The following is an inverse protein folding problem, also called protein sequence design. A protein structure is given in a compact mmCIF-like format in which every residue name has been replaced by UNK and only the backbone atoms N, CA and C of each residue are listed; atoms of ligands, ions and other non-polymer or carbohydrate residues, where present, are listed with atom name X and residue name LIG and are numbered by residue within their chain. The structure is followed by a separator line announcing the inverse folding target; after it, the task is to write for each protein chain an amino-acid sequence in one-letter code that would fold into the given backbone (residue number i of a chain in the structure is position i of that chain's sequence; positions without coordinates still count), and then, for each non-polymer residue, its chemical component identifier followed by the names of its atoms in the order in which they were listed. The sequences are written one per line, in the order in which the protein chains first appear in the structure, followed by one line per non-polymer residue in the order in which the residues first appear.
data_IF_270999869340
#
_entry.id   IF_270999869340
#
_cell.length_a   1.000
_cell.length_b   1.000
_cell.length_c   1.000
_cell.angle_alpha   90.00
_cell.angle_beta   90.00
_cell.angle_gamma   90.00
#
_symmetry.space_group_name_H-M   'P 1'
#
loop_
_entity.id
_entity.type
_entity.pdbx_description
1 polymer ?
#
# COMPACT_ATOMS: atom_id res chain seq x y z
N UNK A 1 -9.13 -3.53 13.75
CA UNK A 1 -7.65 -4.27 13.59
C UNK A 1 -7.76 -5.27 12.77
N UNK A 2 -6.86 -4.80 11.43
CA UNK A 2 -6.18 -5.98 10.09
C UNK A 2 -5.23 -6.68 11.02
N UNK A 3 -5.29 -8.23 11.06
CA UNK A 3 -3.80 -9.18 11.45
C UNK A 3 -3.51 -9.43 9.85
N UNK A 4 -1.93 -9.81 10.72
CA UNK A 4 -1.17 -10.56 9.44
C UNK A 4 -1.90 -11.32 8.32
N UNK A 5 -2.88 -12.16 8.86
CA UNK A 5 -3.55 -13.45 8.64
C UNK A 5 -4.20 -12.90 7.75
N UNK A 6 -5.03 -11.55 7.75
CA UNK A 6 -5.92 -11.03 6.79
C UNK A 6 -5.29 -10.77 5.66
N UNK A 7 -3.97 -10.08 6.10
CA UNK A 7 -3.44 -9.28 4.95
C UNK A 7 -2.93 -10.49 3.65
N UNK A 8 -2.16 -11.07 3.94
CA UNK A 8 -1.77 -12.38 3.85
C UNK A 8 -3.10 -13.46 2.70
N UNK A 9 -4.31 -13.29 3.03
CA UNK A 9 -5.37 -14.02 3.04
C UNK A 9 -6.38 -12.49 1.60
N UNK A 10 -5.76 -11.54 1.56
CA UNK A 10 -6.67 -10.57 0.79
C UNK A 10 -5.36 -10.61 -0.34
N UNK A 11 -4.22 -10.66 0.43
CA UNK A 11 -3.16 -10.55 -1.47
C UNK A 11 -3.11 -12.13 -1.88
N UNK A 12 -3.85 -12.66 -1.21
CA UNK A 12 -3.74 -14.15 -2.28
C UNK A 12 -5.03 -14.40 -2.87
N UNK A 13 -6.22 -13.48 -2.51
CA UNK A 13 -7.30 -13.30 -3.42
C UNK A 13 -7.06 -12.39 -4.67
N UNK A 14 -6.34 -11.28 -4.33
CA UNK A 14 -5.60 -10.24 -5.93
C UNK A 14 -5.16 -11.67 -6.57
N UNK A 15 -3.78 -11.97 -6.10
CA UNK A 15 -2.66 -13.13 -6.98
C UNK A 15 -3.87 -13.96 -7.47
N UNK A 16 -4.63 -14.27 -7.15
CA UNK A 16 -5.23 -15.61 -7.60
C UNK A 16 -5.85 -14.84 -9.07
N UNK A 17 -6.60 -14.07 -8.75
CA UNK A 17 -7.27 -13.20 -10.32
C UNK A 17 -5.98 -12.63 -10.96
N UNK A 18 -4.76 -12.82 -11.13
CA UNK A 18 -3.75 -12.28 -11.55
C UNK A 18 -3.60 -10.53 -11.29
N UNK A 19 -4.23 -9.86 -10.30
CA UNK A 19 -4.01 -8.66 -10.12
C UNK A 19 -2.38 -8.52 -9.37
N UNK A 20 -1.26 -7.57 -9.91
CA UNK A 20 -0.39 -7.58 -9.53
C UNK A 20 -0.60 -6.12 -8.79
N UNK A 21 0.02 -6.43 -7.21
CA UNK A 21 0.17 -5.38 -5.61
C UNK A 21 1.24 -5.06 -5.44
N UNK A 22 1.65 -4.11 -4.95
CA UNK A 22 2.76 -3.55 -3.94
C UNK A 22 1.96 -3.46 -2.30
N UNK A 23 2.30 -3.24 -1.52
CA UNK A 23 1.83 -2.93 0.07
C UNK A 23 2.21 -1.88 0.07
N UNK A 24 1.62 -0.62 0.51
CA UNK A 24 2.01 0.70 1.08
C UNK A 24 1.83 1.00 2.62
N UNK A 25 1.64 2.07 2.77
CA UNK A 25 1.56 2.18 4.11
C UNK A 25 1.84 1.74 5.69
N UNK A 26 1.21 1.35 6.43
CA UNK A 26 1.88 0.83 7.66
C UNK A 26 2.31 -0.66 7.52
N UNK A 27 1.33 -1.47 6.97
CA UNK A 27 1.63 -2.61 6.64
C UNK A 27 2.56 -3.25 5.85
N UNK A 28 2.95 -2.07 4.74
CA UNK A 28 4.13 -2.02 3.74
C UNK A 28 5.76 -2.06 4.93
N UNK A 29 5.24 -1.17 5.49
CA UNK A 29 6.35 -0.57 6.76
C UNK A 29 6.82 -1.60 7.64
N UNK A 30 5.79 -2.11 8.08
CA UNK A 30 6.10 -3.45 8.80
C UNK A 30 7.06 -4.94 8.26
N UNK A 31 5.99 -5.00 6.81
CA UNK A 31 6.43 -5.92 6.12
C UNK A 31 8.32 -5.56 5.64
N UNK A 32 8.63 -4.22 5.44
CA UNK A 32 10.17 -3.97 5.31
C UNK A 32 11.03 -4.02 6.72
N UNK A 33 10.18 -4.21 7.62
CA UNK A 33 10.45 -4.41 8.82
C UNK A 33 11.30 -5.66 9.49
N UNK A 34 10.02 -6.21 8.60
CA UNK A 34 9.94 -7.68 9.23
C UNK A 34 9.30 -8.10 10.29
N UNK A 35 8.56 -7.55 11.13
CA UNK A 35 7.98 -7.49 12.01
C UNK A 35 6.85 -6.84 12.28
N UNK A 36 5.48 -7.11 13.26
CA UNK A 36 4.76 -6.43 12.58
C UNK A 36 4.72 -4.81 14.35
N UNK A 37 5.22 -3.98 13.98
CA UNK A 37 5.11 -3.42 15.34
C UNK A 37 4.10 -2.25 16.02
N UNK A 38 3.11 -2.34 15.10
CA UNK A 38 1.64 -1.31 15.64
C UNK A 38 0.68 -2.26 15.29
N UNK A 39 -0.44 -1.77 15.19
CA UNK A 39 -1.51 -2.44 15.09
C UNK A 39 -1.99 -1.59 14.15
N UNK A 40 -2.69 -2.25 12.52
CA UNK A 40 -2.89 -1.25 11.65
C UNK A 40 -4.66 -1.56 11.32
N UNK A 41 -4.88 -0.48 10.82
CA UNK A 41 -6.86 -0.49 10.62
C UNK A 41 -7.43 -0.93 10.01
N UNK A 42 -5.92 -0.41 8.20
CA UNK A 42 -6.49 -0.70 7.08
C UNK A 42 -5.13 -1.30 5.95
N UNK A 43 -5.24 -1.36 4.87
CA UNK A 43 -4.60 -1.91 4.12
C UNK A 43 -4.28 -0.94 2.61
N UNK A 44 -3.05 0.03 2.75
CA UNK A 44 -2.84 0.32 1.23
C UNK A 44 -2.60 -0.74 0.33
N UNK A 45 -2.87 -0.75 -0.88
CA UNK A 45 -2.74 -1.22 -2.14
C UNK A 45 -2.06 -0.01 -3.50
N UNK A 46 -0.57 -0.66 -3.67
CA UNK A 46 -0.74 0.09 -5.24
C UNK A 46 -1.25 -0.97 -6.07
N UNK A 47 -2.12 -1.01 -7.46
CA UNK A 47 -2.22 -2.07 -8.22
C UNK A 47 -2.03 -1.49 -9.55
N UNK A 48 -2.04 -2.26 -10.57
CA UNK A 48 -2.18 -1.16 -12.22
C UNK A 48 -3.45 -1.22 -12.62
N UNK A 49 -3.40 0.24 -12.74
CA UNK A 49 -4.90 0.64 -13.35
C UNK A 49 -5.67 -0.06 -14.40
N UNK A 50 -4.61 -0.69 -15.42
CA UNK A 50 -5.64 -1.35 -16.32
C UNK A 50 -5.93 -2.97 -15.46
N UNK A 51 -5.38 -2.99 -14.41
CA UNK A 51 -6.18 -4.60 -13.43
C UNK A 51 -6.94 -3.84 -12.49
N UNK A 52 -7.51 -2.77 -12.41
CA UNK A 52 -8.63 -1.87 -11.58
C UNK A 52 -9.90 -3.08 -11.31
N UNK A 53 -10.47 -3.00 -12.55
CA UNK A 53 -11.64 -3.98 -12.79
C UNK A 53 -11.43 -5.82 -12.41
N UNK A 54 -10.60 -6.04 -12.35
CA UNK A 54 -10.29 -7.38 -12.06
C UNK A 54 -9.93 -7.44 -10.23
N UNK A 55 -9.30 -6.19 -10.03
CA UNK A 55 -9.09 -6.44 -8.37
C UNK A 55 -10.49 -6.15 -7.77
N UNK A 56 -11.54 -5.14 -8.46
CA UNK A 56 -12.60 -4.97 -7.87
C UNK A 56 -12.79 -6.32 -7.83
N UNK A 57 -13.34 -6.79 -9.24
CA UNK A 57 -14.16 -8.30 -9.08
C UNK A 57 -13.86 -9.13 -8.02
N UNK A 58 -12.67 -9.34 -7.91
CA UNK A 58 -11.80 -10.20 -7.41
C UNK A 58 -12.21 -10.26 -5.52
N UNK A 59 -12.31 -8.83 -5.10
CA UNK A 59 -12.62 -8.00 -3.88
C UNK A 59 -14.12 -8.36 -3.22
N UNK A 60 -14.71 -8.19 -4.39
CA UNK A 60 -16.43 -8.17 -4.30
C UNK A 60 -16.52 -9.38 -4.06
N UNK A 61 -15.94 -10.84 -4.77
CA UNK A 61 -16.20 -12.20 -4.72
C UNK A 61 -15.82 -12.56 -3.03
N UNK A 62 -14.91 -11.44 -2.49
CA UNK A 62 -14.69 -11.74 -0.90
C UNK A 62 -15.33 -11.26 -0.31
N UNK A 63 -16.21 -10.35 -0.29
CA UNK A 63 -17.30 -9.71 0.23
C UNK A 63 -16.96 -8.44 0.58
N UNK A 64 -15.84 -8.00 -0.24
CA UNK A 64 -15.56 -6.15 -0.21
C UNK A 64 -16.73 -5.50 -0.91
N UNK A 65 -16.89 -4.16 -0.80
CA UNK A 65 -17.70 -3.51 -1.34
C UNK A 65 -17.22 -2.06 -0.96
N UNK A 66 -17.26 -1.44 -1.97
CA UNK A 66 -16.83 0.12 -2.07
C UNK A 66 -17.35 1.01 -1.23
N UNK A 67 -16.64 1.40 -0.66
CA UNK A 67 -16.88 2.72 0.55
C UNK A 67 -16.90 4.08 0.34
N UNK A 68 -15.93 4.16 -0.21
CA UNK A 68 -15.35 5.35 -0.80
C UNK A 68 -14.61 5.81 -2.40
N UNK A 69 -15.29 6.47 -3.22
CA UNK A 69 -14.60 6.58 -4.20
C UNK A 69 -14.16 8.07 -4.87
N UNK A 70 -13.04 8.21 -4.74
CA UNK A 70 -11.85 9.28 -5.19
C UNK A 70 -11.21 8.99 -6.56
N UNK A 71 -11.19 8.42 -7.61
CA UNK A 71 -10.54 7.76 -8.45
C UNK A 71 -10.33 9.33 -9.44
N UNK A 72 -9.57 9.61 -9.85
CA UNK A 72 -8.53 8.43 -10.26
C UNK A 72 -6.97 8.28 -9.47
N UNK A 73 -7.46 9.12 -8.40
CA UNK A 73 -6.37 9.50 -6.91
C UNK A 73 -6.14 8.20 -6.16
N UNK A 74 -7.34 7.61 -5.36
CA UNK A 74 -7.69 6.29 -4.78
C UNK A 74 -9.01 5.76 -4.79
N UNK A 75 -9.55 5.07 -3.93
CA UNK A 75 -10.35 4.30 -3.68
C UNK A 75 -10.67 3.09 -2.45
N UNK A 76 -11.37 3.32 -1.85
CA UNK A 76 -11.91 2.53 -0.47
C UNK A 76 -12.93 1.23 -0.67
N UNK A 77 -12.70 -0.04 -0.35
CA UNK A 77 -13.35 -0.82 -0.57
C UNK A 77 -13.45 -1.41 1.08
N UNK A 78 -14.45 -1.73 1.73
CA UNK A 78 -14.71 -2.10 3.29
C UNK A 78 -15.05 -3.63 3.22
N UNK A 79 -15.07 -4.90 3.61
CA UNK A 79 -15.96 -6.07 4.34
C UNK A 79 -17.06 -5.92 5.26
N UNK A 80 -17.79 -6.58 5.64
CA UNK A 80 -18.38 -6.81 6.57
C UNK A 80 -17.82 -6.94 8.21
N UNK A 81 -16.80 -7.12 8.16
CA UNK A 81 -16.08 -6.95 9.46
C UNK A 81 -15.63 -5.56 9.69
N UNK A 82 -15.47 -4.85 8.91
CA UNK A 82 -15.18 -3.25 8.72
C UNK A 82 -13.45 -3.24 8.36
N UNK A 83 -12.91 -4.34 7.56
CA UNK A 83 -11.28 -4.18 7.25
C UNK A 83 -11.46 -3.61 5.63
N UNK A 84 -11.11 -2.54 6.07
CA UNK A 84 -10.26 -0.77 4.85
C UNK A 84 -9.54 -2.09 3.97
N UNK A 85 -9.84 -1.93 2.80
CA UNK A 85 -8.82 -1.31 1.79
C UNK A 85 -8.49 -0.14 0.58
N UNK A 86 -7.53 0.45 1.22
CA UNK A 86 -6.72 1.52 0.54
C UNK A 86 -6.62 0.97 -1.21
N UNK A 87 -7.03 1.50 -1.85
CA UNK A 87 -6.75 1.21 -3.43
C UNK A 87 -5.79 2.34 -4.64
N UNK A 88 -4.71 2.17 -4.46
CA UNK A 88 -3.78 3.12 -5.42
C UNK A 88 -3.61 2.85 -6.58
N UNK A 89 -4.53 3.65 -7.87
CA UNK A 89 -4.54 2.97 -9.39
C UNK A 89 -2.46 3.72 -9.97
N UNK A 90 -2.19 2.88 -10.45
CA UNK A 90 -0.60 3.00 -11.13
C UNK A 90 -0.86 2.89 -12.69
N UNK A 91 -0.53 3.68 -12.96
CA UNK A 91 0.27 4.16 -14.32
C UNK A 91 1.77 3.46 -14.44
N UNK A 92 1.92 2.47 -15.18
CA UNK A 92 3.61 2.28 -15.44
C UNK A 92 3.57 2.70 -16.60
N UNK A 93 4.72 2.52 -16.20
CA UNK A 93 5.95 2.89 -18.21
C UNK A 93 6.94 1.34 -18.01
N UNK A 94 7.48 1.58 -19.34
CA UNK A 94 7.85 0.69 -20.31
C UNK A 94 9.37 0.24 -19.28
N UNK A 95 9.95 1.38 -18.19
CA UNK A 95 10.87 1.24 -17.82
C UNK A 95 11.16 0.85 -16.04
N UNK A 96 9.86 0.32 -15.89
CA UNK A 96 9.17 -0.13 -14.79
C UNK A 96 8.54 0.99 -13.80
N UNK A 97 9.58 2.23 -13.94
CA UNK A 97 8.46 3.43 -13.44
C UNK A 97 6.99 3.59 -13.12
N UNK A 98 6.13 4.12 -12.37
CA UNK A 98 4.95 4.23 -11.88
C UNK A 98 4.54 5.64 -11.80
N UNK A 99 3.74 6.10 -12.32
CA UNK A 99 2.69 7.53 -11.73
C UNK A 99 1.04 7.09 -11.54
N UNK A 100 1.05 7.59 -9.99
CA UNK A 100 -0.40 8.06 -9.72
C UNK A 100 -0.70 9.11 -10.11
N UNK A 101 -1.81 9.40 -10.28
CA UNK A 101 -3.16 10.97 -10.18
C UNK A 101 -2.76 11.30 -8.58
N UNK A 102 -2.85 12.39 -8.46
CA UNK A 102 -2.45 13.20 -7.37
C UNK A 102 -4.14 14.29 -7.44
N UNK A 103 -4.91 15.05 -6.23
CA UNK A 103 -5.17 16.28 -6.04
C UNK A 103 -4.84 17.13 -6.79
N UNK A 104 -3.38 17.24 -7.39
CA UNK A 104 -3.19 18.15 -8.23
C UNK A 104 -2.76 17.98 -9.56
N UNK A 105 -3.54 18.00 -11.08
CA UNK A 105 -3.18 16.88 -12.16
C UNK A 105 -1.71 17.83 -12.54
N UNK A 106 -1.16 18.35 -12.22
CA UNK A 106 0.05 18.91 -12.82
C UNK A 106 1.33 18.13 -11.69
N UNK A 107 1.00 17.16 -10.94
CA UNK A 107 1.98 16.93 -9.48
C UNK A 107 1.52 15.63 -9.05
N UNK A 108 1.46 14.37 -10.36
CA UNK A 108 1.40 13.50 -10.24
C UNK A 108 2.33 12.87 -8.77
N UNK A 109 1.87 11.54 -8.02
CA UNK A 109 3.05 11.12 -7.76
C UNK A 109 3.80 10.16 -8.40
N UNK A 110 4.98 10.11 -7.93
CA UNK A 110 6.33 9.52 -9.29
C UNK A 110 6.27 8.50 -8.02
N UNK A 111 6.74 6.60 -8.96
CA UNK A 111 7.00 5.87 -8.18
C UNK A 111 8.41 5.56 -9.24
N UNK A 112 9.62 5.69 -8.93
CA UNK A 112 10.64 5.03 -9.79
C UNK A 112 10.58 3.53 -9.32
N UNK A 113 11.10 3.08 -10.78
CA UNK A 113 11.00 1.86 -10.89
C UNK A 113 11.66 0.83 -9.68
N UNK A 114 12.68 1.32 -9.14
CA UNK A 114 13.65 0.75 -7.89
C UNK A 114 12.58 0.68 -6.13
N UNK A 115 11.60 1.90 -6.59
CA UNK A 115 10.52 1.89 -5.34
C UNK A 115 9.69 0.51 -5.06
N UNK A 116 9.80 -0.46 -5.93
CA UNK A 116 8.78 -1.52 -5.77
C UNK A 116 10.08 -2.99 -5.77
N UNK A 117 9.69 -3.49 -4.49
CA UNK A 117 10.85 -4.51 -3.77
C UNK A 117 9.64 -5.36 -2.60
N UNK A 118 10.48 -5.89 -2.55
CA UNK A 118 9.94 -6.80 -1.33
C UNK A 118 10.12 -7.05 0.01
N UNK A 119 9.02 -7.24 1.21
CA UNK A 119 9.15 -7.59 2.91
C UNK A 119 8.80 -8.62 2.98
N UNK A 120 8.66 -8.86 4.24
CA UNK A 120 8.12 -10.00 4.86
C UNK A 120 7.01 -9.85 5.98
N UNK A 121 5.94 -10.28 5.87
CA UNK A 121 5.05 -10.71 6.74
C UNK A 121 4.92 -12.24 7.05
N UNK A 122 4.98 -12.20 9.01
CA UNK A 122 5.20 -13.92 9.16
C UNK A 122 6.28 -13.94 8.40
N UNK A 123 5.92 -15.00 7.91
CA UNK A 123 7.12 -16.46 6.76
C UNK A 123 6.98 -16.14 5.70
N UNK A 124 5.68 -15.22 4.78
CA UNK A 124 5.74 -14.96 3.57
C UNK A 124 6.43 -13.53 2.85
N UNK A 125 7.25 -13.93 2.16
CA UNK A 125 7.52 -12.47 1.00
C UNK A 125 6.72 -12.33 0.59
N UNK A 126 6.39 -11.03 0.58
CA UNK A 126 5.23 -10.31 0.27
C UNK A 126 5.67 -8.87 -1.13
N UNK A 127 5.42 -8.56 -2.00
CA UNK A 127 5.47 -7.34 -2.39
C UNK A 127 4.96 -6.07 -1.56
N UNK A 128 6.46 -4.63 -1.92
CA UNK A 128 5.93 -3.61 -1.01
C UNK A 128 6.82 -2.65 -1.20
N UNK A 129 6.63 -1.46 -1.04
CA UNK A 129 6.99 -0.05 -1.55
C UNK A 129 8.43 0.00 -0.41
N UNK A 130 9.38 0.46 -1.32
CA UNK A 130 10.59 0.36 -0.76
C UNK A 130 10.97 1.76 0.73
N UNK A 131 11.77 1.76 1.48
CA UNK A 131 11.87 2.93 2.63
C UNK A 131 11.90 4.08 2.33
N UNK A 132 12.76 4.39 0.92
CA UNK A 132 12.65 5.81 0.29
C UNK A 132 11.55 5.86 0.06
N UNK A 133 10.63 5.30 -0.82
CA UNK A 133 8.90 5.64 -1.28
C UNK A 133 8.10 5.99 0.17
N UNK A 134 8.52 4.93 0.99
CA UNK A 134 7.51 5.38 2.41
C UNK A 134 8.11 6.29 3.06
N UNK A 135 9.22 7.04 2.87
CA UNK A 135 9.27 8.62 3.65
C UNK A 135 9.11 9.76 2.37
N UNK A 136 9.40 8.98 1.24
CA UNK A 136 9.02 10.19 0.26
C UNK A 136 6.78 10.45 0.24
N UNK A 137 6.54 9.47 1.04
CA UNK A 137 4.29 9.75 1.27
C UNK A 137 4.46 10.26 2.41
N UNK A 138 5.38 10.02 3.20
CA UNK A 138 5.22 10.83 4.85
C UNK A 138 5.75 12.47 4.51
N UNK A 139 5.38 13.65 3.59
CA UNK A 139 5.65 14.57 3.66
C UNK A 139 4.64 15.50 3.32
N UNK A 140 4.31 17.10 4.16
CA UNK A 140 3.90 17.67 3.50
C UNK A 140 2.22 17.86 4.32
N UNK A 141 2.20 17.04 5.25
CA UNK A 141 1.09 17.01 6.59
C UNK A 141 1.87 17.28 7.72
N UNK A 142 0.92 17.82 8.71
CA UNK A 142 1.57 17.32 10.38
C UNK A 142 0.92 15.44 10.78
N UNK A 143 1.94 15.23 10.81
CA UNK A 143 2.57 13.57 11.15
C UNK A 143 1.49 13.43 12.69
N UNK A 144 0.76 11.99 12.56
CA UNK A 144 0.11 11.34 13.81
C UNK A 144 1.47 10.39 14.38
N UNK A 145 0.56 10.42 15.45
CA UNK A 145 1.42 9.57 16.47
C UNK A 145 2.08 8.25 15.75
N UNK A 146 1.48 7.26 14.69
CA UNK A 146 1.30 6.11 14.04
C UNK A 146 2.58 6.48 13.14
N UNK A 147 2.32 7.89 12.15
CA UNK A 147 3.65 8.28 11.54
C UNK A 147 4.83 8.43 12.03
N UNK A 148 5.36 9.07 13.26
CA UNK A 148 5.97 9.32 13.91
C UNK A 148 6.66 7.87 14.41
N UNK A 149 6.06 6.44 14.91
CA UNK A 149 6.38 5.42 14.99
C UNK A 149 7.28 4.60 14.39
N UNK A 150 6.32 4.55 12.82
CA UNK A 150 6.50 4.27 11.38
C UNK A 150 7.94 5.12 10.85
N UNK A 151 8.12 6.29 10.92
CA UNK A 151 9.63 7.02 10.50
C UNK A 151 10.49 6.26 11.40
N UNK A 152 10.13 6.78 12.81
CA UNK A 152 11.64 6.31 13.61
C UNK A 152 11.90 4.89 13.66
N UNK A 153 11.11 3.91 13.21
CA UNK A 153 11.39 2.14 12.60
C UNK A 153 12.09 2.24 11.26
N UNK A 154 11.87 3.32 10.23
CA UNK A 154 12.30 3.06 9.05
C UNK A 154 13.72 3.58 9.23
N UNK A 155 14.28 4.80 10.23
CA UNK A 155 15.22 5.35 10.41
C UNK A 155 16.41 4.01 11.29
N UNK A 156 15.54 3.54 12.49
CA UNK A 156 16.33 2.29 13.15
C UNK A 156 17.07 1.28 12.23
N UNK A 157 16.19 0.59 11.11
CA UNK A 157 16.00 -0.60 10.59
C UNK A 157 17.07 -0.08 9.22
N UNK A 158 16.95 1.12 8.71
CA UNK A 158 17.37 1.64 7.58
C UNK A 158 18.65 2.54 7.23
N UNK A 159 18.55 3.10 8.44
CA UNK A 159 19.54 4.52 8.45
C UNK A 159 19.46 5.33 7.81
N UNK A 160 18.00 5.74 7.00
CA UNK A 160 17.54 7.06 6.25
C UNK A 160 17.00 7.99 7.10
N UNK A 161 17.40 9.39 6.60
CA UNK A 161 16.76 10.24 7.07
C UNK A 161 15.10 10.46 6.58
N UNK A 162 14.08 11.00 7.57
CA UNK A 162 13.18 11.01 7.28
C UNK A 162 12.29 12.68 7.89
N UNK A 163 10.98 12.94 7.13
CA UNK A 163 10.46 14.73 7.76
C UNK A 163 10.36 15.05 8.70
N UNK A 164 10.31 13.71 9.47
CA UNK A 164 10.07 14.07 11.25
C UNK A 164 10.31 12.75 11.54
#
# INVERSE_FOLDING_TARGET
MMTAEDVLSILAVLRKADVDTWIGGGWGIDALVGEQTRQHRDLDLMHRENQESAAVAALADAGFVETLDGRPVRFVVTDPAGREIDLHPLAFAADGSAVQASPDPQRPFVYPASCFVTGTIREATVPCLSAQQQVYFHQGYEPADDDRHDMARLRQVFGIATHF
#
